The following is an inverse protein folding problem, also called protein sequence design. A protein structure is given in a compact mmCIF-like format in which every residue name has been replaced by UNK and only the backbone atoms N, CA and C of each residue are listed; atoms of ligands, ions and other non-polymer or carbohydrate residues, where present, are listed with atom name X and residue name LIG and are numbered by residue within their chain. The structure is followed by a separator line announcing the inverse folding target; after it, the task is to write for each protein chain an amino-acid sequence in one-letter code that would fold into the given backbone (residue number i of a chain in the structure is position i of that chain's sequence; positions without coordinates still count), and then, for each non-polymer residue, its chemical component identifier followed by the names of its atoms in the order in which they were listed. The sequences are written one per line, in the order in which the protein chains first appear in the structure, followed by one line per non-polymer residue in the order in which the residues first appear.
data_IF_290186616238
#
_entry.id   IF_290186616238
#
_cell.length_a   1.000
_cell.length_b   1.000
_cell.length_c   1.000
_cell.angle_alpha   90.00
_cell.angle_beta   90.00
_cell.angle_gamma   90.00
#
_symmetry.space_group_name_H-M   'P 1'
#
loop_
_entity.id
_entity.type
_entity.pdbx_description
1 polymer ?
#
# COMPACT_ATOMS: atom_id res chain seq x y z
N UNK A 1 -70.14 29.56 36.42
CA UNK A 1 -68.69 29.91 35.61
C UNK A 1 -67.77 28.85 35.04
N UNK A 2 -68.00 28.68 33.90
CA UNK A 2 -67.49 27.01 33.71
C UNK A 2 -66.19 27.60 32.30
N UNK A 3 -65.28 27.40 32.80
CA UNK A 3 -63.85 27.59 31.70
C UNK A 3 -64.09 26.26 31.11
N UNK A 4 -63.87 25.83 29.77
CA UNK A 4 -63.46 24.88 29.37
C UNK A 4 -62.48 25.22 28.76
N UNK A 5 -61.18 24.25 29.48
CA UNK A 5 -59.98 24.38 28.80
C UNK A 5 -59.85 23.22 26.99
N UNK A 6 -59.77 24.09 26.42
CA UNK A 6 -59.58 22.91 25.42
C UNK A 6 -57.83 22.37 24.79
N UNK A 7 -57.34 20.95 24.77
CA UNK A 7 -56.17 21.00 24.75
C UNK A 7 -56.15 20.53 23.37
N UNK A 8 -55.47 21.30 22.60
CA UNK A 8 -54.68 21.11 21.59
C UNK A 8 -53.44 19.94 21.34
N UNK A 9 -54.20 18.46 20.97
CA UNK A 9 -53.12 17.61 20.81
C UNK A 9 -52.25 17.76 19.36
N UNK A 10 -51.12 18.41 19.27
CA UNK A 10 -50.07 18.43 18.34
C UNK A 10 -49.63 17.12 18.21
N UNK A 11 -49.91 16.12 17.09
CA UNK A 11 -49.17 15.07 16.59
C UNK A 11 -47.59 15.78 15.67
N UNK A 12 -46.51 15.45 16.23
CA UNK A 12 -45.75 15.73 15.80
C UNK A 12 -45.23 14.29 14.34
N UNK A 13 -45.35 14.05 13.25
CA UNK A 13 -45.12 13.15 12.93
C UNK A 13 -43.84 13.11 12.15
N UNK A 14 -42.71 12.52 13.10
CA UNK A 14 -41.36 12.23 12.66
C UNK A 14 -41.76 11.18 10.99
N UNK A 15 -40.72 12.20 10.44
CA UNK A 15 -40.50 11.20 8.92
C UNK A 15 -39.13 10.60 8.82
N UNK A 16 -38.83 9.47 9.23
CA UNK A 16 -37.74 8.13 9.56
C UNK A 16 -37.53 8.64 7.81
N UNK A 17 -36.40 9.33 7.59
CA UNK A 17 -35.58 9.40 6.33
C UNK A 17 -34.59 8.22 6.21
N UNK A 18 -35.05 6.95 5.60
CA UNK A 18 -34.79 5.62 5.29
C UNK A 18 -33.70 6.48 4.50
N UNK A 19 -32.20 6.86 4.81
CA UNK A 19 -30.90 6.95 3.71
C UNK A 19 -30.61 5.69 3.50
N UNK A 20 -30.53 5.23 2.10
CA UNK A 20 -30.75 4.77 1.56
C UNK A 20 -29.38 4.52 0.95
N UNK A 21 -28.16 3.45 1.60
CA UNK A 21 -27.16 3.29 1.06
C UNK A 21 -26.61 3.05 0.13
N UNK A 22 -26.37 3.72 -0.71
CA UNK A 22 -25.57 3.38 -2.47
C UNK A 22 -24.50 2.02 -2.20
N UNK A 23 -24.52 1.13 -2.27
CA UNK A 23 -23.32 -0.16 -2.44
C UNK A 23 -22.35 0.98 -2.94
N UNK A 24 -20.97 0.69 -2.21
CA UNK A 24 -19.98 1.46 -2.68
C UNK A 24 -19.55 0.53 -3.76
N UNK A 25 -19.19 1.05 -4.54
CA UNK A 25 -18.83 0.47 -6.47
C UNK A 25 -17.98 -0.82 -6.00
N UNK A 26 -18.45 -1.79 -6.49
CA UNK A 26 -17.41 -3.07 -6.34
C UNK A 26 -15.98 -2.67 -7.28
N UNK A 27 -14.97 -2.98 -6.13
CA UNK A 27 -13.53 -2.53 -6.89
C UNK A 27 -13.24 -3.08 -8.10
N UNK A 28 -13.15 -2.19 -9.02
CA UNK A 28 -13.01 -2.24 -10.10
C UNK A 28 -11.88 -2.85 -10.51
N UNK A 29 -11.62 -4.12 -11.40
CA UNK A 29 -10.29 -4.89 -11.45
C UNK A 29 -9.34 -3.98 -12.23
N UNK A 30 -8.43 -3.19 -11.13
CA UNK A 30 -7.47 -2.39 -12.03
C UNK A 30 -6.53 -3.39 -12.55
N UNK A 31 -6.22 -2.85 -13.94
CA UNK A 31 -4.73 -3.54 -14.60
C UNK A 31 -3.55 -3.47 -14.22
N UNK A 32 -2.88 -4.33 -14.51
CA UNK A 32 -1.63 -4.90 -13.58
C UNK A 32 -0.66 -3.81 -13.40
N UNK A 33 -1.09 -2.69 -13.68
CA UNK A 33 0.34 -1.59 -13.91
C UNK A 33 -0.49 -0.69 -12.37
N UNK A 34 0.29 -1.51 -11.06
CA UNK A 34 0.17 -0.35 -10.08
C UNK A 34 0.76 0.77 -9.42
N UNK A 35 0.05 1.84 -9.11
CA UNK A 35 0.27 3.49 -8.66
C UNK A 35 1.44 3.19 -7.69
N UNK A 36 2.52 3.90 -8.63
CA UNK A 36 3.91 3.79 -7.54
C UNK A 36 3.93 5.16 -6.55
N UNK A 37 3.12 5.37 -6.26
CA UNK A 37 3.10 6.95 -5.38
C UNK A 37 2.25 6.18 -4.08
N UNK A 38 1.02 5.55 -4.35
CA UNK A 38 0.30 4.79 -3.43
C UNK A 38 0.66 3.57 -2.48
N UNK A 39 1.86 2.71 -3.39
CA UNK A 39 2.85 2.29 -3.33
C UNK A 39 4.00 2.54 -2.24
N UNK A 40 4.55 3.71 -2.35
CA UNK A 40 5.56 4.41 -1.70
C UNK A 40 5.09 4.58 -0.28
N UNK A 41 3.56 4.83 -0.17
CA UNK A 41 3.21 5.66 1.02
C UNK A 41 2.65 3.94 1.55
N UNK A 42 2.34 2.61 1.09
CA UNK A 42 2.07 1.49 1.50
C UNK A 42 3.56 1.01 2.33
N UNK A 43 4.86 1.75 1.50
CA UNK A 43 5.93 1.13 1.59
C UNK A 43 6.67 1.56 3.17
N UNK A 44 5.89 3.16 3.30
CA UNK A 44 6.29 3.47 4.99
C UNK A 44 5.40 3.42 5.89
N UNK A 45 4.39 3.02 5.33
CA UNK A 45 2.88 2.57 6.07
C UNK A 45 3.16 1.02 6.84
N UNK A 46 3.72 0.31 6.19
CA UNK A 46 3.99 -1.10 6.60
C UNK A 46 5.02 -1.21 6.72
N UNK A 47 6.34 -0.03 6.65
CA UNK A 47 7.63 -0.15 7.44
C UNK A 47 8.82 -1.09 6.67
N UNK A 48 8.39 -1.45 5.97
CA UNK A 48 8.84 -2.40 4.78
C UNK A 48 10.79 -1.54 4.87
N UNK A 49 10.87 -0.21 5.16
CA UNK A 49 12.01 0.39 4.90
C UNK A 49 13.21 -0.17 6.22
N UNK A 50 12.55 -0.12 7.61
CA UNK A 50 13.02 -0.67 8.45
C UNK A 50 14.14 -2.23 8.13
N UNK A 51 13.49 -3.07 7.24
CA UNK A 51 14.53 -4.11 6.99
C UNK A 51 15.33 -3.76 5.57
N UNK A 52 14.50 -3.24 4.72
CA UNK A 52 14.89 -3.15 3.31
C UNK A 52 15.52 -1.76 2.62
N UNK A 53 15.60 -0.93 4.03
CA UNK A 53 15.94 0.28 3.55
C UNK A 53 15.20 1.14 3.05
N UNK A 54 15.12 2.59 3.07
CA UNK A 54 13.76 3.79 2.84
C UNK A 54 13.83 3.76 1.30
N UNK A 55 15.37 3.14 0.03
CA UNK A 55 15.04 3.15 -0.77
C UNK A 55 15.30 1.77 -1.57
N UNK A 56 14.87 1.06 -0.82
CA UNK A 56 15.44 -0.45 -1.29
C UNK A 56 16.36 -1.34 -1.60
N UNK A 57 17.49 -0.38 -1.59
CA UNK A 57 18.84 -0.93 -1.78
C UNK A 57 19.16 -1.73 -0.86
N UNK A 58 18.79 -1.98 0.25
CA UNK A 58 18.78 -3.11 1.30
C UNK A 58 19.61 -2.42 2.74
N UNK A 59 19.16 -3.14 3.63
CA UNK A 59 19.25 -2.81 4.94
C UNK A 59 19.65 -4.33 5.76
N UNK A 60 18.62 -4.90 6.97
CA UNK A 60 18.76 -6.12 7.50
C UNK A 60 18.00 -7.22 6.55
N UNK A 61 16.87 -6.74 5.85
CA UNK A 61 16.47 -7.26 4.82
C UNK A 61 17.17 -7.49 3.53
N UNK A 62 16.27 -8.34 2.42
CA UNK A 62 16.93 -8.41 1.28
C UNK A 62 16.71 -7.30 0.42
N UNK A 63 17.53 -7.11 -0.58
CA UNK A 63 17.80 -6.01 -1.30
C UNK A 63 16.57 -6.22 -2.35
N UNK A 64 15.68 -4.90 -2.61
CA UNK A 64 14.86 -5.44 -3.50
C UNK A 64 15.16 -4.50 -4.85
N UNK A 65 16.00 -3.27 -4.99
CA UNK A 65 15.83 -2.93 -5.94
C UNK A 65 17.42 -2.94 -6.58
N UNK A 66 17.29 -3.70 -8.25
CA UNK A 66 16.62 -3.53 -8.80
C UNK A 66 15.40 -4.56 -8.92
N UNK A 67 13.93 -4.60 -8.83
CA UNK A 67 12.95 -5.73 -8.65
C UNK A 67 13.24 -6.49 -9.87
N UNK A 68 13.50 -7.71 -9.58
CA UNK A 68 13.87 -8.56 -10.61
C UNK A 68 12.12 -9.76 -10.72
N UNK A 69 11.60 -9.46 -9.74
CA UNK A 69 10.50 -9.97 -9.87
C UNK A 69 9.47 -9.86 -10.82
N UNK A 70 8.47 -11.00 -10.97
CA UNK A 70 6.78 -10.08 -11.61
C UNK A 70 6.04 -10.16 -10.36
N UNK A 71 5.24 -8.84 -10.81
CA UNK A 71 4.15 -8.33 -9.98
C UNK A 71 3.53 -9.97 -9.14
N UNK A 72 3.26 -11.10 -9.76
CA UNK A 72 2.57 -11.67 -9.67
C UNK A 72 3.68 -12.66 -8.27
N UNK A 73 4.69 -13.34 -8.98
CA UNK A 73 6.09 -13.65 -7.95
C UNK A 73 5.67 -12.45 -6.90
N UNK A 74 6.13 -11.61 -6.96
CA UNK A 74 6.73 -10.69 -5.86
C UNK A 74 4.94 -10.77 -4.58
N UNK A 75 3.59 -10.60 -4.93
CA UNK A 75 2.49 -11.30 -4.08
C UNK A 75 3.07 -11.95 -3.79
N UNK A 76 2.88 -13.31 -4.20
CA UNK A 76 3.35 -14.63 -3.44
C UNK A 76 4.11 -14.66 -2.42
N UNK A 77 5.39 -13.96 -3.26
CA UNK A 77 6.66 -14.13 -2.08
C UNK A 77 6.03 -13.31 -0.51
N UNK A 78 5.16 -11.79 -0.93
CA UNK A 78 5.05 -11.45 0.30
C UNK A 78 3.97 -12.03 0.85
N UNK A 79 2.88 -13.15 0.71
CA UNK A 79 1.92 -13.66 0.73
C UNK A 79 2.89 -15.16 1.75
N UNK A 80 3.89 -15.55 1.42
CA UNK A 80 4.43 -16.60 1.85
C UNK A 80 5.85 -16.32 1.73
N UNK A 81 6.60 -15.69 2.50
CA UNK A 81 8.43 -15.36 2.61
C UNK A 81 9.04 -16.70 2.91
N UNK A 82 9.63 -16.88 2.63
CA UNK A 82 10.39 -18.12 2.70
C UNK A 82 11.80 -17.85 4.25
N UNK A 83 11.39 -17.36 4.75
CA UNK A 83 12.27 -16.83 5.82
C UNK A 83 11.80 -16.12 6.86
N UNK A 84 11.46 -16.88 8.19
CA UNK A 84 11.15 -15.76 9.25
C UNK A 84 11.56 -14.99 9.43
N UNK A 85 12.17 -14.09 9.23
CA UNK A 85 12.34 -12.39 9.68
C UNK A 85 11.47 -11.64 8.96
N UNK A 86 10.91 -12.43 7.30
CA UNK A 86 10.04 -11.32 6.75
C UNK A 86 8.54 -11.71 7.44
N UNK A 87 7.83 -11.14 7.85
CA UNK A 87 6.67 -11.30 8.30
C UNK A 87 5.63 -11.34 6.88
N UNK A 88 4.76 -12.16 7.01
CA UNK A 88 3.69 -12.84 6.23
C UNK A 88 2.34 -11.71 5.95
N UNK A 89 2.04 -11.11 5.09
CA UNK A 89 1.10 -9.66 4.94
C UNK A 89 -0.19 -11.08 4.02
N UNK A 90 -1.33 -10.65 4.69
CA UNK A 90 -2.59 -11.83 4.31
C UNK A 90 -3.24 -10.54 3.35
N UNK A 91 -4.54 -10.99 2.87
CA UNK A 91 -4.84 -10.01 2.14
C UNK A 91 -6.26 -9.03 2.70
N UNK A 92 -5.91 -9.75 4.29
CA UNK A 92 -7.05 -8.56 5.13
C UNK A 92 -5.94 -7.43 5.57
N UNK A 93 -4.86 -7.64 5.51
CA UNK A 93 -3.37 -6.17 5.96
C UNK A 93 -3.52 -5.81 4.50
N UNK A 94 -3.16 -6.30 3.60
CA UNK A 94 -2.43 -6.11 2.54
C UNK A 94 -3.61 -6.53 1.22
N UNK A 95 -4.33 -5.76 0.38
CA UNK A 95 -5.01 -6.36 -0.52
C UNK A 95 -3.63 -6.74 -1.54
N UNK A 96 -4.34 -7.36 -2.70
CA UNK A 96 -3.87 -8.04 -3.83
C UNK A 96 -3.11 -6.68 -4.92
N UNK A 97 -4.05 -5.81 -4.87
CA UNK A 97 -3.72 -3.84 -5.49
C UNK A 97 -2.98 -3.72 -4.63
N UNK A 98 -2.89 -3.17 -3.46
CA UNK A 98 -1.95 -2.83 -2.72
C UNK A 98 -0.68 -3.07 -3.02
N UNK A 99 -0.75 -4.53 -3.29
CA UNK A 99 0.58 -4.96 -3.43
C UNK A 99 1.16 -4.71 -4.68
N UNK A 100 -0.01 -4.75 -5.94
CA UNK A 100 0.65 -4.44 -7.47
C UNK A 100 0.94 -2.76 -7.21
N UNK A 101 0.96 -2.23 -6.15
CA UNK A 101 1.24 -0.60 -6.23
C UNK A 101 2.69 -0.35 -5.31
N UNK A 102 2.73 -1.62 -4.34
CA UNK A 102 3.99 -1.78 -4.05
C UNK A 102 5.33 -2.33 -4.93
N UNK A 103 5.03 -3.32 -5.33
CA UNK A 103 6.04 -3.60 -6.73
C UNK A 103 5.96 -2.33 -7.71
N UNK A 104 5.17 -1.40 -8.23
CA UNK A 104 5.04 -0.34 -9.16
C UNK A 104 6.10 0.40 -8.32
N UNK A 105 5.86 0.87 -6.75
CA UNK A 105 6.60 1.80 -6.33
C UNK A 105 8.46 0.96 -6.31
N UNK A 106 8.47 -0.16 -5.85
CA UNK A 106 9.84 -0.70 -5.51
C UNK A 106 10.32 -1.23 -7.05
N UNK A 107 9.65 -1.10 -8.05
CA UNK A 107 10.01 -1.21 -9.29
C UNK A 107 10.35 0.04 -10.01
N UNK A 108 9.83 1.36 -9.92
CA UNK A 108 10.18 2.71 -10.40
C UNK A 108 11.66 3.26 -9.55
N UNK A 109 12.16 2.86 -8.36
CA UNK A 109 13.42 3.11 -7.88
C UNK A 109 14.20 2.67 -8.55
N UNK A 110 15.14 3.73 -8.98
CA UNK A 110 16.71 3.38 -9.98
C UNK A 110 17.42 2.39 -9.47
N UNK A 111 18.07 1.64 -10.16
CA UNK A 111 19.09 0.80 -9.70
C UNK A 111 20.16 1.92 -9.47
N UNK A 112 21.04 1.15 -8.07
CA UNK A 112 22.53 2.02 -8.24
C UNK A 112 23.17 2.11 -9.59
N UNK A 113 24.37 3.18 -9.80
CA UNK A 113 24.94 3.14 -10.77
C UNK A 113 26.48 1.92 -10.83
N UNK A 114 26.57 1.36 -11.52
CA UNK A 114 27.75 0.16 -11.58
C UNK A 114 29.04 0.93 -11.23
N UNK A 115 29.92 0.12 -10.20
CA UNK A 115 30.95 0.58 -9.36
C UNK A 115 31.96 1.28 -10.33
N UNK A 116 31.99 0.97 -11.70
CA UNK A 116 32.90 1.19 -13.13
C UNK A 116 32.30 2.56 -13.37
N UNK A 117 31.24 2.95 -13.24
CA UNK A 117 30.60 4.96 -13.00
C UNK A 117 30.49 5.66 -12.17
N UNK A 118 31.10 5.32 -11.23
CA UNK A 118 31.29 6.22 -9.88
C UNK A 118 33.38 6.48 -10.00
N UNK A 119 33.41 6.97 -10.09
CA UNK A 119 34.75 7.61 -11.08
C UNK A 119 35.79 7.33 -9.14
N UNK A 120 35.49 7.54 -8.13
CA UNK A 120 36.19 6.73 -6.92
C UNK A 120 36.27 5.72 -7.19
N UNK A 121 35.54 4.89 -7.22
CA UNK A 121 34.92 3.59 -7.40
C UNK A 121 35.98 2.54 -8.43
N UNK A 122 35.97 3.67 -9.65
CA UNK A 122 36.34 2.78 -10.50
C UNK A 122 38.11 3.20 -10.31
N UNK A 123 38.63 4.08 -10.07
CA UNK A 123 40.19 4.03 -9.53
C UNK A 123 40.48 3.08 -8.91
N UNK A 124 39.40 3.10 -7.56
CA UNK A 124 40.32 1.85 -6.80
C UNK A 124 40.60 0.38 -6.74
N UNK A 125 39.12 0.36 -8.08
CA UNK A 125 39.30 -1.04 -8.95
C UNK A 125 40.42 -0.91 -9.89
N UNK A 126 40.96 -0.29 -10.16
CA UNK A 126 41.79 -0.16 -11.38
C UNK A 126 43.50 -0.22 -10.46
N UNK A 127 43.49 0.25 -9.45
CA UNK A 127 44.71 0.12 -8.50
C UNK A 127 45.30 1.79 -8.91
N UNK A 128 44.91 2.62 -9.23
CA UNK A 128 45.52 4.13 -9.62
C UNK A 128 45.04 4.88 -8.16
#
# INVERSE_FOLDING_TARGET
MKKSFAVFAVFAALALTASAQTPAPAAATQPATGNAQAGKDLYVRYSCYACHGYDGHGGAGARLVPMRMTGDRFTAYVRGPRTPQMPTYSTKLLTDAQLADLWAYIKSIPASPDAKDIPLLARIMSGK
#
